data_IF_104978801865
#
_entry.id   IF_104978801865
#
_cell.length_a   1.000
_cell.length_b   1.000
_cell.length_c   1.000
_cell.angle_alpha   90.00
_cell.angle_beta   90.00
_cell.angle_gamma   90.00
#
_symmetry.space_group_name_H-M   'P 1'
#
loop_
_entity.id
_entity.type
_entity.pdbx_description
1 polymer ?
#
# COMPACT_ATOMS: atom_id res chain seq x y z
N UNK A 1 -9.69 4.85 -18.11
CA UNK A 1 -9.43 3.36 -18.48
C UNK A 1 -8.14 2.89 -18.17
N UNK A 2 -7.88 2.80 -16.94
CA UNK A 2 -6.08 2.38 -16.30
C UNK A 2 -5.90 0.43 -17.76
N UNK A 3 -4.60 1.37 -17.93
CA UNK A 3 -3.96 0.04 -19.12
C UNK A 3 -3.39 -0.52 -17.73
N UNK A 4 -3.69 -2.60 -17.35
CA UNK A 4 -3.49 -2.76 -16.60
C UNK A 4 -1.98 -3.96 -16.82
N UNK A 5 -0.61 -3.53 -16.50
CA UNK A 5 0.10 -3.94 -16.55
C UNK A 5 -0.03 -5.48 -17.10
N UNK A 6 0.60 -6.18 -18.27
CA UNK A 6 0.63 -7.58 -18.54
C UNK A 6 1.03 -8.76 -17.10
N UNK A 7 2.38 -8.01 -16.72
CA UNK A 7 2.59 -8.60 -15.10
C UNK A 7 1.41 -8.88 -14.04
N UNK A 8 0.33 -7.75 -14.00
CA UNK A 8 -0.48 -8.02 -13.22
C UNK A 8 -1.66 -8.67 -13.27
N UNK A 9 -2.00 -8.75 -14.33
CA UNK A 9 -3.00 -9.51 -15.48
C UNK A 9 -2.50 -11.08 -15.40
N UNK A 10 -1.41 -11.41 -15.56
CA UNK A 10 -0.46 -13.10 -14.99
C UNK A 10 -0.22 -13.47 -13.71
N UNK A 11 -0.39 -12.33 -12.74
CA UNK A 11 -0.73 -12.39 -11.52
C UNK A 11 -2.23 -12.79 -10.88
N UNK A 12 -2.71 -12.08 -11.56
CA UNK A 12 -4.48 -12.02 -11.05
C UNK A 12 -4.86 -13.84 -11.57
N UNK A 13 -4.00 -14.19 -12.63
CA UNK A 13 -4.81 -15.48 -13.18
C UNK A 13 -4.20 -16.79 -12.91
N UNK A 14 -3.20 -16.27 -12.00
CA UNK A 14 -2.38 -17.68 -10.88
C UNK A 14 -3.71 -18.23 -10.02
N UNK A 15 -3.48 -19.55 -10.25
CA UNK A 15 -4.35 -20.68 -9.60
C UNK A 15 -4.52 -20.70 -7.79
N UNK A 16 -2.86 -20.50 -7.04
CA UNK A 16 -2.62 -20.71 -5.57
C UNK A 16 -3.03 -19.21 -5.30
N UNK A 17 -3.57 -19.04 -4.03
CA UNK A 17 -3.34 -17.46 -3.40
C UNK A 17 -2.21 -17.86 -2.38
N UNK A 18 -1.49 -17.16 -2.61
CA UNK A 18 -0.11 -17.46 -0.95
C UNK A 18 -1.36 -16.93 0.25
N UNK A 19 -0.69 -17.40 1.48
CA UNK A 19 -0.49 -17.09 2.58
C UNK A 19 -0.71 -15.96 3.44
N UNK A 20 0.54 -14.80 2.28
CA UNK A 20 0.13 -13.23 2.44
C UNK A 20 -1.19 -12.44 2.12
N UNK A 21 -1.23 -13.39 0.43
CA UNK A 21 -2.45 -12.53 0.09
C UNK A 21 -3.47 -12.81 0.33
N UNK A 22 -4.33 -14.02 1.24
CA UNK A 22 -4.88 -14.23 1.77
C UNK A 22 -5.16 -13.64 2.92
N UNK A 23 -4.07 -13.40 3.80
CA UNK A 23 -3.93 -12.73 5.14
C UNK A 23 -4.27 -10.94 4.59
N UNK A 24 -3.79 -10.22 3.90
CA UNK A 24 -4.51 -9.46 3.43
C UNK A 24 -5.39 -9.17 2.88
N UNK A 25 -6.00 -9.73 2.23
CA UNK A 25 -7.37 -9.35 1.50
C UNK A 25 -8.43 -9.89 2.98
N UNK A 26 -8.09 -10.69 4.33
CA UNK A 26 -8.88 -10.57 5.07
C UNK A 26 -8.66 -9.32 6.18
N UNK A 27 -7.30 -8.56 6.03
CA UNK A 27 -7.04 -7.30 6.86
C UNK A 27 -8.17 -6.22 5.84
N UNK A 28 -7.97 -5.89 4.59
CA UNK A 28 -8.45 -4.99 4.01
C UNK A 28 -10.49 -5.22 3.93
N UNK A 29 -10.93 -6.28 4.45
CA UNK A 29 -12.34 -6.83 5.22
C UNK A 29 -12.48 -6.38 6.38
N UNK A 30 -11.74 -6.94 7.22
CA UNK A 30 -11.67 -6.64 8.78
C UNK A 30 -11.23 -5.29 9.52
N UNK A 31 -10.20 -4.67 8.73
CA UNK A 31 -9.86 -3.49 9.53
C UNK A 31 -10.92 -2.41 9.00
N UNK A 32 -11.24 -1.39 10.03
CA UNK A 32 -12.82 -0.45 9.37
C UNK A 32 -11.92 0.78 9.18
N UNK A 33 -12.00 0.85 7.79
CA UNK A 33 -10.12 1.88 6.96
C UNK A 33 -11.20 2.87 7.34
N UNK A 34 -12.69 3.67 6.85
CA UNK A 34 -13.26 4.42 6.77
C UNK A 34 -13.26 5.33 8.06
N UNK A 35 -13.40 4.73 9.08
CA UNK A 35 -13.73 4.77 10.63
C UNK A 35 -11.43 5.59 10.70
N UNK A 36 -10.63 4.69 10.75
CA UNK A 36 -9.45 5.21 11.42
C UNK A 36 -9.30 6.35 10.29
N UNK A 37 -9.57 6.44 8.69
CA UNK A 37 -9.51 7.52 7.80
C UNK A 37 -10.14 8.80 8.53
N UNK A 38 -11.17 8.27 9.18
CA UNK A 38 -11.86 9.80 9.19
C UNK A 38 -11.24 10.42 10.66
N UNK A 39 -10.61 9.46 11.13
CA UNK A 39 -9.52 10.16 12.75
C UNK A 39 -8.53 10.79 12.43
N UNK A 40 -7.73 10.25 11.64
CA UNK A 40 -6.62 10.10 11.19
C UNK A 40 -6.67 11.58 10.27
N UNK A 41 -7.51 12.15 9.13
CA UNK A 41 -7.63 12.64 7.95
C UNK A 41 -7.61 14.30 8.68
N UNK A 42 -8.02 14.54 9.75
CA UNK A 42 -7.71 16.08 10.26
C UNK A 42 -6.45 16.46 10.95
N UNK A 43 -5.42 15.63 11.01
CA UNK A 43 -4.33 15.33 11.35
C UNK A 43 -3.37 15.21 10.57
N UNK A 44 -3.78 15.11 9.58
CA UNK A 44 -2.58 14.67 8.37
C UNK A 44 -2.31 16.15 7.55
N UNK A 45 -0.79 16.19 7.44
CA UNK A 45 -0.42 17.10 6.09
C UNK A 45 -1.37 17.27 5.07
N UNK A 46 -2.19 18.16 5.01
CA UNK A 46 -2.86 18.30 3.74
C UNK A 46 -2.23 18.85 2.60
N UNK A 47 -0.96 20.15 2.98
CA UNK A 47 -0.11 20.55 1.68
C UNK A 47 1.28 20.24 2.01
N UNK A 48 2.01 19.48 1.39
CA UNK A 48 3.56 19.74 1.44
C UNK A 48 4.20 20.74 1.00
N UNK A 49 5.24 20.77 1.69
CA UNK A 49 6.70 21.34 0.83
C UNK A 49 6.86 21.50 -0.38
N UNK A 50 6.96 22.61 -0.98
CA UNK A 50 7.23 22.27 -2.26
C UNK A 50 8.13 21.54 -2.51
N UNK A 51 7.82 20.71 -3.97
CA UNK A 51 8.37 19.40 -4.29
C UNK A 51 7.72 17.79 -4.48
N UNK A 52 7.19 17.61 -3.21
CA UNK A 52 6.75 16.08 -2.58
C UNK A 52 5.17 16.42 -2.03
N UNK A 53 4.48 15.71 -3.04
CA UNK A 53 3.27 15.53 -2.65
C UNK A 53 3.03 14.45 -1.27
N UNK A 54 2.05 15.21 -0.55
CA UNK A 54 1.93 14.22 0.32
C UNK A 54 1.43 12.78 0.22
N UNK A 55 1.58 11.96 0.52
CA UNK A 55 0.73 10.36 0.22
C UNK A 55 -0.53 10.61 0.81
N UNK A 56 -1.46 10.08 -0.05
CA UNK A 56 -2.78 9.91 0.71
C UNK A 56 -3.04 9.27 1.98
N UNK A 57 -3.76 10.06 2.92
CA UNK A 57 -3.64 9.46 4.23
C UNK A 57 -3.92 7.61 4.54
N UNK A 58 -4.78 7.16 3.34
CA UNK A 58 -5.43 5.75 3.33
C UNK A 58 -4.07 5.09 2.82
N UNK A 59 -3.49 5.52 1.99
CA UNK A 59 -1.66 4.85 1.33
C UNK A 59 -1.22 4.61 2.64
N UNK A 60 -0.73 5.65 3.56
CA UNK A 60 -0.05 5.69 4.64
C UNK A 60 -0.08 4.89 5.42
N UNK A 61 -1.64 4.97 5.67
CA UNK A 61 -2.11 3.96 7.07
C UNK A 61 -2.05 2.65 6.72
N UNK A 62 -2.12 2.35 5.32
CA UNK A 62 -2.01 0.86 5.10
C UNK A 62 -0.26 0.57 4.97
N UNK A 63 0.56 1.15 4.65
CA UNK A 63 2.01 1.12 4.58
C UNK A 63 2.13 1.12 5.92
N UNK A 64 1.63 1.78 6.94
CA UNK A 64 1.92 1.47 8.75
C UNK A 64 1.25 0.24 9.58
N UNK A 65 0.10 0.06 8.83
CA UNK A 65 -0.34 -1.31 8.50
C UNK A 65 0.53 -2.43 8.42
N UNK A 66 1.05 -2.57 7.39
CA UNK A 66 2.30 -3.47 6.60
C UNK A 66 3.34 -3.72 7.94
N UNK A 67 3.92 -2.49 8.60
CA UNK A 67 4.53 -2.29 9.42
C UNK A 67 4.74 -3.00 10.13
N UNK A 68 3.70 -3.02 10.90
CA UNK A 68 3.27 -3.33 12.15
C UNK A 68 3.01 -5.01 12.05
N UNK A 69 2.00 -5.39 11.18
CA UNK A 69 2.00 -6.49 11.23
C UNK A 69 2.98 -7.70 10.50
N UNK A 70 4.16 -7.01 9.98
CA UNK A 70 5.35 -8.31 9.35
C UNK A 70 6.74 -7.20 10.39
N UNK A 71 6.66 -6.29 11.08
CA UNK A 71 7.90 -5.78 12.12
C UNK A 71 8.46 -5.21 10.94
N UNK A 72 8.13 -4.34 10.32
CA UNK A 72 8.86 -3.72 9.32
C UNK A 72 9.28 -2.39 9.26
N UNK A 73 10.93 -2.29 9.26
CA UNK A 73 11.14 -0.72 9.39
C UNK A 73 11.23 -0.27 8.15
N UNK A 74 10.92 1.62 8.26
CA UNK A 74 10.81 2.25 6.94
C UNK A 74 11.31 1.32 5.38
N UNK A 75 12.79 1.21 5.57
CA UNK A 75 13.51 0.32 4.51
C UNK A 75 13.15 -0.65 3.91
N UNK A 76 12.58 -1.34 4.97
CA UNK A 76 12.37 -2.92 4.65
C UNK A 76 11.02 -2.66 4.34
N UNK A 77 10.23 -1.65 4.60
CA UNK A 77 8.56 -1.77 4.13
C UNK A 77 9.64 -1.34 2.52
N UNK A 78 10.00 -0.16 1.94
CA UNK A 78 10.41 -0.24 0.58
C UNK A 78 11.04 -1.28 -0.12
N UNK A 79 11.65 -2.12 0.56
CA UNK A 79 12.38 -3.59 -0.30
C UNK A 79 10.88 -4.52 -0.23
N UNK A 80 10.31 -4.41 0.63
CA UNK A 80 8.80 -5.41 0.37
C UNK A 80 7.46 -4.89 -0.23
N UNK A 81 7.73 -3.29 -0.68
CA UNK A 81 7.16 -3.33 -1.64
C UNK A 81 7.64 -2.79 -2.88
N UNK A 82 8.62 -3.10 -2.84
CA UNK A 82 9.82 -3.28 -4.58
C UNK A 82 9.36 -4.77 -5.07
N UNK A 83 9.54 -5.25 -3.89
CA UNK A 83 9.73 -7.24 -3.81
C UNK A 83 8.25 -7.73 -4.51
N UNK A 84 7.43 -7.25 -3.74
CA UNK A 84 6.06 -8.30 -3.37
C UNK A 84 4.85 -7.28 -4.45
N UNK A 85 4.27 -8.14 -5.03
CA UNK A 85 3.10 -7.45 -6.11
C UNK A 85 1.94 -7.57 -5.04
N UNK A 86 1.49 -8.46 -4.27
CA UNK A 86 0.31 -8.14 -3.01
C UNK A 86 0.59 -7.40 -2.06
N UNK A 87 1.84 -6.75 -1.75
CA UNK A 87 1.38 -5.64 -0.44
C UNK A 87 1.31 -4.53 -1.68
N UNK A 88 2.20 -4.36 -2.88
CA UNK A 88 1.34 -3.22 -3.65
C UNK A 88 0.34 -2.97 -3.71
N UNK A 89 -0.34 -3.88 -4.26
CA UNK A 89 -1.64 -4.18 -4.76
C UNK A 89 -2.60 -3.77 -3.28
N UNK A 90 -2.41 -3.95 -2.35
CA UNK A 90 -2.60 -4.01 -0.62
C UNK A 90 -2.61 -2.51 -0.51
N UNK A 91 -1.24 -2.12 -0.76
CA UNK A 91 -1.53 -0.35 -0.38
C UNK A 91 -1.93 0.74 -1.68
N UNK A 92 -2.36 -0.07 -2.90
CA UNK A 92 -2.89 0.78 -3.48
C UNK A 92 -1.81 1.29 -4.29
N UNK A 93 -0.88 0.61 -4.62
CA UNK A 93 0.46 1.57 -5.48
C UNK A 93 0.66 0.78 -6.81
N UNK A 94 0.43 1.62 -7.67
CA UNK A 94 0.33 1.30 -9.03
C UNK A 94 1.58 1.81 -9.53
N UNK A 95 2.81 0.94 -9.61
CA UNK A 95 4.03 1.22 -9.91
C UNK A 95 4.55 1.97 -11.27
N UNK A 96 3.45 1.69 -12.11
CA UNK A 96 3.02 2.34 -13.38
C UNK A 96 3.16 3.86 -13.77
N UNK A 97 2.52 4.12 -12.50
CA UNK A 97 2.28 5.79 -12.02
C UNK A 97 2.78 6.38 -11.08
N UNK A 98 3.03 5.81 -9.64
CA UNK A 98 3.95 6.40 -9.04
C UNK A 98 5.46 5.69 -8.05
N UNK A 99 6.32 6.15 -8.15
CA UNK A 99 7.05 6.07 -7.02
C UNK A 99 7.10 5.55 -5.61
N UNK A 100 7.53 4.31 -5.42
CA UNK A 100 7.19 3.72 -3.84
C UNK A 100 8.12 4.80 -2.76
N UNK A 101 7.07 5.75 -1.74
CA UNK A 101 7.72 6.41 -0.85
C UNK A 101 9.00 6.19 -0.43
N UNK A 102 10.56 6.83 -1.20
CA UNK A 102 11.60 6.64 -0.31
C UNK A 102 12.10 6.89 0.94
N UNK A 103 12.60 6.39 2.16
CA UNK A 103 12.37 6.61 3.07
C UNK A 103 13.49 7.56 3.37
N UNK A 104 13.17 8.13 4.89
CA UNK A 104 13.47 9.45 5.09
C UNK A 104 14.69 9.31 6.54
#
# INVERSE_FOLDING_TARGET
MSQRSFASAEYAMKKKRTRREMFLAEMERVVPWSRLIAVVEPLYPTSGRVGRQPVGVSRMLRMYCLQQWYGLADEALEDALSDSQAMRDFVGVDLSHESVPDAT
#
